data_IF_466187281824
#
_entry.id   IF_466187281824
#
_cell.length_a   1.000
_cell.length_b   1.000
_cell.length_c   1.000
_cell.angle_alpha   90.00
_cell.angle_beta   90.00
_cell.angle_gamma   90.00
#
_symmetry.space_group_name_H-M   'P 1'
#
loop_
_entity.id
_entity.type
_entity.pdbx_description
1 polymer ?
#
# COMPACT_ATOMS: atom_id res chain seq x y z
N UNK A 1 14.36 3.07 0.91
CA UNK A 1 14.02 4.36 0.55
C UNK A 1 14.01 4.53 2.04
N UNK A 2 14.81 5.79 2.26
CA UNK A 2 15.17 6.56 3.15
C UNK A 2 14.25 7.54 3.79
N UNK A 3 13.12 7.28 4.91
CA UNK A 3 12.63 8.70 5.51
C UNK A 3 12.05 8.09 6.73
N UNK A 4 12.00 8.68 7.76
CA UNK A 4 11.12 8.12 8.93
C UNK A 4 9.98 8.10 9.40
N UNK A 5 9.11 8.30 7.69
CA UNK A 5 7.58 8.04 7.56
C UNK A 5 7.53 7.83 6.21
N UNK A 6 6.73 6.84 5.52
CA UNK A 6 6.01 6.29 4.78
C UNK A 6 4.61 6.26 4.67
N UNK A 7 4.25 6.66 3.58
CA UNK A 7 2.37 6.05 3.09
C UNK A 7 2.62 4.94 2.53
N UNK A 8 1.89 4.05 2.40
CA UNK A 8 2.16 2.56 1.78
C UNK A 8 0.76 2.32 0.74
N UNK A 9 0.76 1.78 -0.65
CA UNK A 9 -0.80 1.55 -1.15
C UNK A 9 -0.31 1.07 -2.50
N UNK A 10 -0.76 0.21 -2.60
CA UNK A 10 -0.95 -1.04 -3.61
C UNK A 10 -2.33 -1.01 -4.49
N UNK A 11 -2.04 -0.60 -6.08
CA UNK A 11 -2.99 -0.35 -6.86
C UNK A 11 -3.25 -1.68 -7.83
N UNK A 12 -4.35 -2.15 -8.35
CA UNK A 12 -4.72 -2.81 -9.27
C UNK A 12 -4.49 -2.31 -10.97
N UNK A 13 -3.39 -2.70 -11.93
CA UNK A 13 -3.58 -2.19 -12.92
C UNK A 13 -3.58 -3.26 -14.14
N UNK A 14 -4.30 -3.03 -15.21
CA UNK A 14 -4.03 -3.71 -15.91
C UNK A 14 -2.75 -3.45 -17.19
N UNK A 15 -1.78 -4.91 -17.51
CA UNK A 15 -0.79 -4.32 -18.19
C UNK A 15 -0.70 -5.20 -19.13
N UNK A 16 -0.20 -5.15 -20.22
CA UNK A 16 -0.30 -5.96 -21.43
C UNK A 16 0.87 -6.40 -21.29
N UNK A 17 0.50 -8.12 -21.68
CA UNK A 17 1.02 -9.44 -21.67
C UNK A 17 0.86 -9.79 -23.20
N UNK A 18 2.22 -9.65 -24.01
CA UNK A 18 2.18 -10.34 -25.58
C UNK A 18 2.11 -11.88 -25.42
N UNK A 19 2.78 -12.72 -24.04
CA UNK A 19 2.93 -13.96 -24.27
C UNK A 19 1.59 -14.53 -24.01
N UNK A 20 0.29 -13.97 -23.85
CA UNK A 20 -0.79 -14.23 -23.71
C UNK A 20 -1.59 -14.27 -24.89
N UNK A 21 -1.18 -13.43 -25.86
CA UNK A 21 -1.46 -13.54 -27.24
C UNK A 21 -1.71 -14.96 -28.42
N UNK A 22 -0.70 -15.32 -27.86
CA UNK A 22 -1.38 -16.88 -28.78
C UNK A 22 -2.29 -17.57 -28.59
N UNK A 23 -3.10 -17.95 -27.57
CA UNK A 23 -4.02 -18.47 -26.73
C UNK A 23 -5.75 -18.28 -27.31
N UNK A 24 -6.03 -17.31 -28.55
CA UNK A 24 -6.96 -17.11 -29.46
C UNK A 24 -8.19 -16.51 -28.69
N UNK A 25 -7.77 -15.68 -27.54
CA UNK A 25 -9.11 -14.79 -27.00
C UNK A 25 -8.44 -13.16 -26.89
N UNK A 26 -8.65 -12.33 -27.77
CA UNK A 26 -8.60 -11.20 -28.02
C UNK A 26 -7.79 -10.31 -25.95
N UNK A 27 -7.07 -9.78 -26.57
CA UNK A 27 -6.08 -9.02 -25.56
C UNK A 27 -5.59 -9.41 -24.31
N UNK A 28 -3.96 -10.03 -24.90
CA UNK A 28 -3.24 -10.35 -24.04
C UNK A 28 -2.70 -9.09 -22.77
N UNK A 29 -3.21 -9.25 -21.99
CA UNK A 29 -3.48 -8.13 -20.78
C UNK A 29 -3.78 -9.27 -19.55
N UNK A 30 -2.74 -9.09 -18.58
CA UNK A 30 -2.54 -9.48 -17.09
C UNK A 30 -3.18 -8.26 -15.94
N UNK A 31 -3.64 -8.74 -14.86
CA UNK A 31 -3.41 -7.71 -13.20
C UNK A 31 -1.85 -7.98 -13.08
N UNK A 32 -1.39 -6.70 -12.97
CA UNK A 32 0.23 -6.41 -12.40
C UNK A 32 -0.47 -5.11 -10.94
N UNK A 33 0.65 -4.75 -10.62
CA UNK A 33 0.20 -3.72 -9.70
C UNK A 33 1.34 -2.98 -9.17
N UNK A 34 0.41 -1.63 -9.10
CA UNK A 34 1.26 0.15 -8.62
C UNK A 34 1.89 -0.32 -7.33
N UNK A 35 3.04 0.01 -6.60
CA UNK A 35 3.11 0.66 -5.17
C UNK A 35 3.24 1.72 -5.33
N UNK A 36 2.47 2.27 -4.30
CA UNK A 36 3.32 3.66 -4.17
C UNK A 36 3.21 4.21 -2.79
N UNK A 37 4.71 4.64 -2.48
CA UNK A 37 5.11 5.32 -1.59
C UNK A 37 5.58 6.45 -1.37
N UNK A 38 4.64 7.27 -0.63
CA UNK A 38 4.49 8.45 -0.34
C UNK A 38 4.85 9.31 0.88
N UNK A 39 5.35 10.50 0.73
CA UNK A 39 6.55 10.74 1.91
C UNK A 39 5.86 12.06 1.67
N UNK A 40 4.35 12.35 2.70
CA UNK A 40 4.06 13.88 2.36
C UNK A 40 3.59 14.31 3.93
N UNK A 41 4.07 15.02 4.62
CA UNK A 41 4.45 16.04 6.19
C UNK A 41 3.45 17.05 6.36
N UNK A 42 2.95 17.50 5.15
CA UNK A 42 2.23 18.95 5.10
C UNK A 42 0.81 19.03 5.98
N UNK A 43 0.12 18.17 6.02
CA UNK A 43 -0.90 17.75 6.88
C UNK A 43 -0.69 17.77 8.67
N UNK A 44 0.67 18.11 8.95
CA UNK A 44 1.02 18.02 10.32
C UNK A 44 2.17 19.19 10.25
N UNK A 45 2.17 19.45 9.42
CA UNK A 45 3.50 21.24 9.42
C UNK A 45 5.05 20.70 9.22
N UNK A 46 5.22 19.33 9.04
CA UNK A 46 6.57 18.69 9.12
C UNK A 46 7.17 19.04 8.44
N UNK A 47 8.85 19.23 8.45
CA UNK A 47 9.95 20.16 7.33
C UNK A 47 10.39 19.01 6.38
N UNK A 48 10.31 17.30 6.44
CA UNK A 48 10.89 16.74 5.39
C UNK A 48 10.01 16.72 3.79
N UNK A 49 11.57 17.36 3.47
CA UNK A 49 10.56 17.21 1.52
C UNK A 49 9.83 16.44 1.07
N UNK A 50 8.79 16.48 0.05
CA UNK A 50 7.72 15.87 -0.23
C UNK A 50 8.46 14.77 -1.31
N UNK A 51 7.90 13.24 -1.16
CA UNK A 51 8.26 12.61 -2.60
C UNK A 51 7.05 11.52 -2.74
N UNK A 52 7.50 11.05 -3.71
CA UNK A 52 6.29 9.08 -4.16
C UNK A 52 7.35 8.76 -5.15
N UNK A 53 7.06 7.74 -4.97
CA UNK A 53 7.92 6.36 -5.48
C UNK A 53 7.06 5.53 -6.20
N UNK A 54 6.83 5.28 -7.21
CA UNK A 54 5.88 4.41 -7.49
C UNK A 54 6.64 3.38 -8.23
N UNK A 55 6.14 1.73 -7.99
CA UNK A 55 7.17 0.58 -8.41
C UNK A 55 6.11 -0.33 -9.02
N UNK A 56 5.87 -0.80 -10.53
CA UNK A 56 5.59 -1.82 -10.81
C UNK A 56 5.80 -2.83 -10.29
N UNK A 57 4.91 -4.44 -9.82
CA UNK A 57 4.79 -5.34 -9.56
C UNK A 57 3.97 -6.39 -10.42
N UNK A 58 4.63 -7.33 -11.46
CA UNK A 58 3.82 -8.30 -12.53
C UNK A 58 2.90 -9.02 -11.59
N UNK A 59 2.67 -8.84 -10.33
CA UNK A 59 1.40 -9.82 -9.31
C UNK A 59 1.12 -9.08 -8.17
N UNK A 60 0.71 -9.98 -7.26
CA UNK A 60 0.57 -9.44 -6.09
C UNK A 60 0.43 -10.47 -5.07
N UNK A 61 2.22 -10.03 -4.59
CA UNK A 61 2.97 -10.90 -3.43
C UNK A 61 3.55 -9.99 -2.93
N UNK A 62 3.92 -10.93 -1.76
CA UNK A 62 4.38 -9.88 -0.65
C UNK A 62 6.06 -9.70 -0.49
N UNK A 63 6.70 -10.77 -1.53
CA UNK A 63 8.07 -10.59 -1.76
C UNK A 63 8.91 -9.08 -2.42
N UNK A 64 7.56 -8.65 -3.13
CA UNK A 64 7.71 -7.00 -4.21
C UNK A 64 7.95 -6.04 -2.79
N UNK A 65 7.00 -6.29 -2.07
CA UNK A 65 6.87 -5.40 -1.17
C UNK A 65 7.84 -5.07 0.57
N UNK A 66 8.39 -6.40 0.51
CA UNK A 66 9.40 -6.88 1.70
C UNK A 66 10.77 -6.46 1.21
N UNK A 67 10.63 -6.66 -0.67
CA UNK A 67 12.50 -6.08 -1.31
C UNK A 67 12.47 -4.48 -1.55
N UNK A 68 10.86 -4.08 -1.67
CA UNK A 68 11.05 -2.32 -1.75
C UNK A 68 10.92 -1.66 -0.23
N UNK A 69 11.14 -2.24 0.68
CA UNK A 69 10.85 -1.57 1.94
C UNK A 69 11.91 -2.77 2.73
N UNK A 70 13.19 -2.98 2.58
CA UNK A 70 13.95 -3.97 2.78
C UNK A 70 15.04 -3.09 3.80
N UNK A 71 15.41 -1.81 3.33
CA UNK A 71 16.52 -1.08 3.92
C UNK A 71 15.63 0.42 4.59
N UNK A 72 14.14 0.66 4.53
CA UNK A 72 13.09 1.43 5.16
C UNK A 72 13.22 1.19 6.52
N UNK A 73 12.97 2.17 7.34
CA UNK A 73 13.36 2.94 8.87
C UNK A 73 12.23 3.36 9.18
N UNK A 74 11.85 3.28 10.25
CA UNK A 74 10.70 4.31 11.37
C UNK A 74 9.15 3.90 10.93
N UNK A 75 7.81 4.95 10.60
CA UNK A 75 6.82 4.37 10.41
C UNK A 75 6.44 3.83 8.86
N UNK A 76 5.88 3.02 8.94
CA UNK A 76 4.98 2.95 8.09
C UNK A 76 3.59 2.75 7.94
N UNK A 77 2.72 3.72 7.74
CA UNK A 77 1.65 3.80 7.12
C UNK A 77 0.54 3.11 5.82
N UNK A 78 0.02 2.02 6.28
CA UNK A 78 -0.47 1.37 5.78
C UNK A 78 -2.05 1.35 5.69
N UNK A 79 -2.86 0.40 4.23
CA UNK A 79 -3.58 -0.49 4.67
C UNK A 79 -3.79 -1.58 5.86
N UNK A 80 -4.34 -2.54 6.16
CA UNK A 80 -4.61 -3.86 6.97
C UNK A 80 -3.80 -4.49 6.16
N UNK A 81 -2.81 -4.85 5.70
CA UNK A 81 -2.44 -6.01 4.47
C UNK A 81 -1.22 -6.56 4.72
N UNK A 82 -1.80 -8.21 5.08
CA UNK A 82 -1.03 -8.98 5.99
C UNK A 82 0.57 -9.37 5.28
N UNK A 83 0.84 -8.91 4.60
CA UNK A 83 2.29 -8.66 3.58
C UNK A 83 3.11 -7.92 4.06
N UNK A 84 2.44 -6.75 4.82
CA UNK A 84 3.68 -6.13 5.64
C UNK A 84 3.88 -6.68 7.00
N UNK A 85 3.48 -7.63 7.63
CA UNK A 85 3.57 -8.19 8.78
C UNK A 85 5.11 -8.40 8.95
N UNK A 86 6.01 -9.22 7.93
CA UNK A 86 7.40 -9.22 8.19
C UNK A 86 8.02 -8.02 8.44
N UNK A 87 7.48 -6.82 7.84
CA UNK A 87 7.94 -5.81 8.29
C UNK A 87 8.32 -5.44 9.34
N UNK A 88 7.58 -5.66 10.24
CA UNK A 88 7.13 -5.22 11.45
C UNK A 88 7.49 -6.00 12.33
N UNK A 89 8.37 -7.16 12.14
CA UNK A 89 9.21 -8.21 12.71
C UNK A 89 10.78 -7.25 13.46
N UNK A 90 10.88 -7.57 14.74
CA UNK A 90 12.55 -7.25 15.06
C UNK A 90 13.38 -7.48 13.97
N UNK A 91 14.33 -7.02 13.93
CA UNK A 91 15.70 -7.76 13.52
C UNK A 91 16.32 -8.63 14.73
N UNK A 92 17.23 -9.50 14.39
CA UNK A 92 17.51 -10.41 14.91
C UNK A 92 18.72 -9.98 16.12
N UNK A 93 18.86 -8.49 15.87
CA UNK A 93 19.49 -7.88 17.43
C UNK A 93 18.10 -7.23 18.29
N UNK A 94 16.93 -7.58 17.91
CA UNK A 94 16.04 -7.18 18.34
C UNK A 94 15.50 -5.20 18.19
N UNK A 95 16.14 -5.11 17.01
CA UNK A 95 16.05 -3.17 16.83
C UNK A 95 14.47 -3.78 15.90
N UNK A 96 13.47 -3.06 16.56
CA UNK A 96 12.17 -2.32 15.19
C UNK A 96 12.59 -1.49 14.34
N UNK A 97 12.41 -2.39 12.90
CA UNK A 97 12.74 -1.52 11.98
C UNK A 97 11.79 -1.01 11.33
N UNK A 98 10.57 -0.88 11.00
CA UNK A 98 9.23 -0.28 10.85
C UNK A 98 8.19 -0.35 12.13
N UNK A 99 7.88 0.49 12.17
CA UNK A 99 6.30 0.72 13.28
C UNK A 99 5.63 0.97 12.37
N UNK A 100 3.86 -0.30 12.72
CA UNK A 100 2.94 -0.07 12.18
C UNK A 100 2.09 0.85 12.34
N UNK A 101 1.07 1.80 11.85
CA UNK A 101 0.18 3.07 11.59
C UNK A 101 -0.87 2.59 10.46
N UNK A 102 -1.81 2.35 10.98
CA UNK A 102 -3.16 1.92 10.38
C UNK A 102 -3.90 3.02 9.28
N UNK A 103 -4.37 3.04 8.25
CA UNK A 103 -4.26 4.20 7.31
C UNK A 103 -5.68 4.36 7.83
N UNK A 104 -6.19 5.70 7.76
CA UNK A 104 -7.63 6.05 8.44
C UNK A 104 -8.69 5.94 7.22
N UNK A 105 -8.02 6.37 5.88
CA UNK A 105 -8.31 6.74 4.76
C UNK A 105 -9.16 5.41 4.66
N UNK A 106 -8.24 3.95 4.14
CA UNK A 106 -8.78 2.95 4.09
C UNK A 106 -9.85 2.12 5.35
N UNK A 107 -9.40 2.13 6.76
CA UNK A 107 -10.52 2.04 7.48
C UNK A 107 -12.01 2.89 7.03
N UNK A 108 -12.10 4.08 7.07
CA UNK A 108 -12.86 4.82 6.69
C UNK A 108 -13.50 4.39 5.27
N UNK A 109 -12.87 3.91 4.26
CA UNK A 109 -13.59 3.19 2.68
C UNK A 109 -14.81 2.47 3.06
N UNK A 110 -14.48 1.56 3.91
CA UNK A 110 -15.78 0.26 4.26
C UNK A 110 -16.71 1.29 4.81
N UNK A 111 -16.63 1.92 5.66
CA UNK A 111 -17.91 2.75 6.22
C UNK A 111 -18.38 3.24 5.23
N UNK A 112 -18.17 3.86 4.42
CA UNK A 112 -18.52 4.74 2.85
C UNK A 112 -19.10 4.13 2.48
N UNK A 113 -18.79 2.57 2.25
CA UNK A 113 -19.36 1.58 0.96
C UNK A 113 -20.22 1.13 1.88
N UNK A 114 -20.39 1.14 2.92
CA UNK A 114 -21.84 -0.18 3.67
C UNK A 114 -22.71 1.44 3.69
N UNK A 115 -22.23 2.34 4.22
CA UNK A 115 -23.17 3.64 3.98
C UNK A 115 -23.82 3.91 2.72
N UNK A 116 -23.02 4.06 1.61
CA UNK A 116 -23.23 4.41 0.16
C UNK A 116 -24.33 3.33 -0.14
N UNK A 117 -24.61 2.43 0.17
CA UNK A 117 -25.47 0.91 -0.32
C UNK A 117 -26.63 0.72 0.76
N UNK A 118 -26.45 0.86 1.84
CA UNK A 118 -27.42 0.76 2.81
C UNK A 118 -28.01 1.90 3.70
N UNK A 119 -27.45 3.03 3.59
CA UNK A 119 -27.78 3.99 4.48
C UNK A 119 -28.01 3.85 5.87
N UNK A 120 -27.65 2.91 6.22
CA UNK A 120 -26.82 2.57 7.58
C UNK A 120 -26.08 4.14 8.73
N UNK A 121 -27.47 4.17 9.66
CA UNK A 121 -27.18 4.89 10.57
C UNK A 121 -25.83 5.14 11.10
N UNK A 122 -25.78 4.11 11.81
CA UNK A 122 -24.22 3.44 12.40
C UNK A 122 -22.86 4.10 11.58
N UNK A 123 -23.18 3.52 10.29
CA UNK A 123 -21.63 3.56 9.74
C UNK A 123 -21.49 5.17 9.10
N UNK A 124 -22.66 6.09 9.22
CA UNK A 124 -22.48 7.43 8.50
C UNK A 124 -21.80 7.88 10.46
N UNK A 125 -22.38 7.54 11.43
CA UNK A 125 -21.62 7.54 12.58
C UNK A 125 -20.26 7.76 12.68
N UNK A 126 -19.70 6.70 11.74
CA UNK A 126 -18.03 5.96 12.10
C UNK A 126 -17.02 6.99 10.63
N UNK A 127 -18.27 7.78 9.91
CA UNK A 127 -17.22 8.51 8.75
C UNK A 127 -16.70 9.66 9.24
#
# INVERSE_FOLDING_TARGET
MASDLLHADDTPIRVLDRSMRDKGLGKGVRQGRIWAYVRDQRPWAGASPRGAVYRFAPDWKEEHVLSHLANARGILQADGYKGYAKLYAPEPDGTQRLREAACWAHLRRDFHDFWTSTKSEIAREAL
#
